data_IF_021261627393
#
_entry.id   IF_021261627393
#
_cell.length_a   1.000
_cell.length_b   1.000
_cell.length_c   1.000
_cell.angle_alpha   90.00
_cell.angle_beta   90.00
_cell.angle_gamma   90.00
#
_symmetry.space_group_name_H-M   'P 1'
#
loop_
_entity.id
_entity.type
_entity.pdbx_description
1 polymer ?
#
# COMPACT_ATOMS: atom_id res chain seq x y z
N UNK A 1 34.65 -16.18 25.43
CA UNK A 1 34.88 -14.54 24.97
C UNK A 1 34.52 -13.99 24.12
N UNK A 2 32.92 -14.13 23.61
CA UNK A 2 32.62 -13.26 22.12
C UNK A 2 32.87 -11.82 21.76
N UNK A 3 33.29 -11.41 20.43
CA UNK A 3 33.84 -10.18 20.52
C UNK A 3 32.62 -8.98 21.48
N UNK A 4 32.92 -8.14 21.37
CA UNK A 4 32.08 -7.17 22.24
C UNK A 4 31.19 -7.09 20.60
N UNK A 5 29.70 -7.31 21.02
CA UNK A 5 28.69 -6.90 20.19
C UNK A 5 28.56 -5.12 20.26
N UNK A 6 29.11 -4.39 19.00
CA UNK A 6 29.32 -3.00 19.13
C UNK A 6 28.27 -2.67 18.57
N UNK A 7 27.27 -2.06 19.39
CA UNK A 7 26.32 -1.29 19.53
C UNK A 7 26.77 -0.44 18.61
N UNK A 8 26.29 -0.31 16.89
CA UNK A 8 26.35 1.04 16.00
C UNK A 8 25.07 2.05 16.86
N UNK A 9 25.74 3.09 16.55
CA UNK A 9 24.75 4.55 16.62
C UNK A 9 23.88 4.57 15.36
N UNK A 10 22.97 5.57 16.12
CA UNK A 10 22.08 6.03 14.48
C UNK A 10 22.75 6.67 12.89
N UNK A 11 23.84 7.32 13.85
CA UNK A 11 24.60 7.78 12.90
C UNK A 11 25.32 6.80 12.01
N UNK A 12 26.13 5.63 12.72
CA UNK A 12 26.77 4.58 11.88
C UNK A 12 26.08 3.64 11.72
N UNK A 13 24.93 3.32 11.79
CA UNK A 13 23.53 2.57 10.77
C UNK A 13 23.78 3.88 9.69
N UNK A 14 23.57 4.70 9.58
CA UNK A 14 22.86 5.40 8.64
C UNK A 14 23.97 5.82 7.56
N UNK A 15 25.24 5.74 7.84
CA UNK A 15 26.81 5.87 7.05
C UNK A 15 27.08 4.28 6.41
N UNK A 16 26.67 3.35 7.29
CA UNK A 16 26.86 2.35 6.66
C UNK A 16 25.98 1.67 5.60
N UNK A 17 24.58 2.24 5.92
CA UNK A 17 23.91 1.55 4.82
C UNK A 17 23.59 3.08 3.38
N UNK A 18 24.00 3.95 4.06
CA UNK A 18 23.92 5.28 2.81
C UNK A 18 22.35 5.69 2.87
N UNK A 19 21.83 5.92 4.30
CA UNK A 19 20.93 6.45 4.94
C UNK A 19 20.40 7.75 4.63
N UNK A 20 21.40 8.46 3.78
CA UNK A 20 21.52 10.06 4.13
C UNK A 20 20.20 9.92 3.76
N UNK A 21 19.23 11.70 4.73
CA UNK A 21 18.57 11.77 4.33
C UNK A 21 18.21 12.37 2.76
N UNK A 22 17.40 11.46 1.86
CA UNK A 22 16.74 12.06 1.21
C UNK A 22 15.46 12.90 1.52
N UNK A 23 15.54 14.07 1.08
CA UNK A 23 14.48 14.90 1.02
C UNK A 23 15.59 16.28 0.15
N UNK A 24 15.60 15.39 -1.12
CA UNK A 24 15.65 16.64 -1.71
C UNK A 24 14.03 17.45 -2.31
N UNK A 25 14.08 18.41 -2.45
CA UNK A 25 12.91 19.06 -2.86
C UNK A 25 11.32 19.13 -1.90
N UNK A 26 11.42 20.47 -1.17
CA UNK A 26 10.22 20.15 -0.60
C UNK A 26 9.34 20.02 -1.45
N UNK A 27 8.18 19.73 -1.49
CA UNK A 27 7.15 19.39 -2.39
C UNK A 27 6.34 20.71 -2.92
N UNK A 28 6.52 20.36 -4.05
CA UNK A 28 6.16 22.47 -4.62
C UNK A 28 4.46 21.69 -4.61
N UNK A 29 3.93 22.34 -4.06
CA UNK A 29 2.09 22.43 -3.92
C UNK A 29 1.94 22.78 -5.06
N UNK A 30 2.09 21.58 -6.06
CA UNK A 30 0.81 21.34 -7.39
C UNK A 30 0.45 20.11 -7.76
N UNK A 31 1.26 18.87 -6.99
CA UNK A 31 0.38 17.59 -7.12
C UNK A 31 -0.40 17.33 -5.92
N UNK A 32 -1.47 16.84 -6.13
CA UNK A 32 -2.71 16.32 -5.25
C UNK A 32 -2.70 14.88 -5.80
N UNK A 33 -1.45 14.17 -6.37
CA UNK A 33 -1.37 12.29 -6.38
C UNK A 33 -0.61 12.08 -5.32
N UNK A 34 -1.29 11.24 -4.39
CA UNK A 34 -2.52 10.30 -4.20
C UNK A 34 -2.09 9.64 -2.94
N UNK A 35 -3.25 10.12 -2.13
CA UNK A 35 -3.49 9.43 -0.78
C UNK A 35 -4.32 8.18 -1.04
N UNK A 36 -3.50 6.90 -0.78
CA UNK A 36 -4.43 5.65 -0.81
C UNK A 36 -5.61 6.14 0.09
N UNK A 37 -7.16 5.87 -0.66
CA UNK A 37 -8.28 5.82 0.12
C UNK A 37 -8.41 4.66 1.17
N UNK A 38 -8.67 4.56 2.15
CA UNK A 38 -9.01 3.57 3.20
C UNK A 38 -10.19 2.94 2.87
N UNK A 39 -10.55 1.63 2.23
CA UNK A 39 -12.50 0.82 2.34
C UNK A 39 -12.52 0.12 2.97
N UNK A 40 -14.05 -0.01 3.67
CA UNK A 40 -14.18 -1.77 3.88
C UNK A 40 -14.26 -2.13 2.81
N UNK A 41 -14.00 -3.31 2.57
CA UNK A 41 -14.70 -4.73 1.84
C UNK A 41 -15.37 -5.44 2.68
N UNK A 42 -16.25 -6.12 1.54
CA UNK A 42 -16.77 -7.38 2.32
C UNK A 42 -15.88 -8.73 1.59
N UNK A 43 -15.21 -9.61 2.06
CA UNK A 43 -14.82 -10.61 1.43
C UNK A 43 -15.94 -12.01 1.05
N UNK A 44 -15.65 -11.78 -0.78
CA UNK A 44 -16.41 -12.99 -1.46
C UNK A 44 -16.69 -14.56 -0.71
N UNK A 45 -15.64 -14.71 0.06
CA UNK A 45 -15.41 -16.18 0.21
C UNK A 45 -16.07 -16.53 1.67
N UNK A 46 -15.42 -15.38 2.36
CA UNK A 46 -15.78 -15.87 4.22
C UNK A 46 -17.06 -14.79 4.75
N UNK A 47 -17.58 -13.78 3.60
CA UNK A 47 -18.24 -13.07 4.16
C UNK A 47 -17.76 -12.03 5.29
N UNK A 48 -16.75 -12.20 5.68
CA UNK A 48 -16.20 -10.95 6.78
C UNK A 48 -15.54 -9.83 6.34
N UNK A 49 -16.25 -8.71 6.97
CA UNK A 49 -15.41 -7.14 6.38
C UNK A 49 -14.36 -7.37 6.96
N UNK A 50 -13.18 -6.40 5.82
CA UNK A 50 -12.01 -6.03 6.49
C UNK A 50 -11.66 -4.48 5.98
N UNK A 51 -10.64 -3.98 6.11
CA UNK A 51 -9.90 -2.16 5.96
C UNK A 51 -9.30 -2.83 4.53
N UNK A 52 -9.07 -2.17 3.69
CA UNK A 52 -7.80 -2.17 2.58
C UNK A 52 -7.48 -0.88 1.96
N UNK A 53 -6.54 -0.81 1.64
CA UNK A 53 -6.29 0.51 0.54
C UNK A 53 -6.58 0.61 -0.90
N UNK A 54 -7.18 1.65 -0.79
CA UNK A 54 -7.23 1.69 -2.56
C UNK A 54 -6.09 3.29 -3.13
N UNK A 55 -5.30 2.40 -3.87
CA UNK A 55 -4.68 3.42 -4.56
C UNK A 55 -4.80 3.44 -5.58
N UNK A 56 -5.15 4.86 -6.52
CA UNK A 56 -5.79 5.45 -6.88
C UNK A 56 -4.38 6.15 -8.31
N UNK A 57 -3.31 6.34 -7.38
CA UNK A 57 -2.12 6.69 -8.15
C UNK A 57 -1.78 6.50 -9.69
N UNK A 58 -1.93 5.32 -9.89
CA UNK A 58 -1.89 4.27 -11.56
C UNK A 58 -3.06 4.38 -12.30
N UNK A 59 -3.94 5.16 -11.70
CA UNK A 59 -5.31 4.98 -12.44
C UNK A 59 -6.12 3.68 -12.26
N UNK A 60 -7.12 3.40 -13.05
CA UNK A 60 -7.99 2.32 -13.19
C UNK A 60 -6.73 0.70 -13.03
N UNK A 61 -7.65 0.33 -12.53
CA UNK A 61 -6.32 -0.88 -11.94
C UNK A 61 -6.73 -2.53 -11.77
N UNK A 62 -6.51 -3.77 -11.47
CA UNK A 62 -6.35 -4.59 -11.33
C UNK A 62 -5.73 -5.69 -10.87
N UNK A 63 -6.03 -5.95 -9.79
CA UNK A 63 -4.76 -7.04 -8.29
C UNK A 63 -5.78 -7.63 -7.64
N UNK A 64 -4.49 -8.65 -7.54
CA UNK A 64 -5.34 -9.65 -6.32
C UNK A 64 -4.49 -9.25 -4.71
N UNK A 65 -5.62 -9.75 -4.07
CA UNK A 65 -5.07 -9.85 -2.42
C UNK A 65 -5.49 -10.56 -1.43
N UNK A 66 -5.37 -11.22 -0.97
CA UNK A 66 -5.26 -12.38 0.00
C UNK A 66 -6.49 -11.19 1.60
N UNK A 67 -7.49 -12.26 1.71
CA UNK A 67 -8.36 -12.22 2.62
C UNK A 67 -7.49 -12.02 4.07
N UNK A 68 -7.67 -10.82 4.50
CA UNK A 68 -7.04 -10.91 5.90
C UNK A 68 -7.64 -11.75 6.90
N UNK A 69 -9.08 -12.65 7.19
CA UNK A 69 -9.45 -13.56 7.73
C UNK A 69 -9.17 -15.05 7.20
N UNK A 70 -9.75 -14.93 5.88
CA UNK A 70 -9.47 -16.41 5.37
C UNK A 70 -8.23 -17.02 4.86
N UNK A 71 -7.42 -15.89 4.00
CA UNK A 71 -6.63 -15.98 3.10
C UNK A 71 -6.50 -16.75 1.67
N UNK A 72 -7.93 -16.57 1.24
CA UNK A 72 -8.32 -16.80 -0.20
C UNK A 72 -8.30 -15.41 -0.82
N UNK A 73 -7.69 -15.72 -2.37
CA UNK A 73 -7.27 -14.70 -3.33
C UNK A 73 -8.40 -13.94 -3.40
N UNK A 74 -8.63 -12.69 -3.40
CA UNK A 74 -9.45 -11.64 -3.94
C UNK A 74 -8.80 -10.98 -5.10
N UNK A 75 -9.60 -10.72 -6.73
CA UNK A 75 -9.66 -10.08 -7.58
C UNK A 75 -10.54 -8.97 -7.00
N UNK A 76 -9.57 -7.85 -6.55
CA UNK A 76 -9.77 -6.15 -6.54
C UNK A 76 -9.82 -5.39 -7.72
N UNK A 77 -11.06 -4.71 -8.79
CA UNK A 77 -10.69 -3.75 -9.67
C UNK A 77 -11.19 -2.17 -8.66
N UNK A 78 -10.04 -1.86 -9.21
CA UNK A 78 -10.41 -0.16 -8.43
C UNK A 78 -10.66 0.42 -10.14
N UNK A 79 -11.69 0.91 -9.72
CA UNK A 79 -12.05 2.38 -10.80
C UNK A 79 -11.93 3.57 -10.33
N UNK A 80 -12.00 4.74 -11.36
CA UNK A 80 -11.33 5.95 -11.16
C UNK A 80 -12.45 6.88 -12.40
N UNK A 81 -12.78 7.73 -12.27
CA UNK A 81 -13.21 8.88 -12.84
C UNK A 81 -12.61 9.51 -14.19
N UNK A 82 -12.79 10.15 -14.92
CA UNK A 82 -11.94 10.92 -15.84
C UNK A 82 -10.95 11.58 -15.66
N UNK A 83 -11.36 12.19 -14.07
CA UNK A 83 -9.70 12.66 -13.38
C UNK A 83 -9.35 12.19 -13.02
N UNK A 84 -9.54 10.59 -12.69
CA UNK A 84 -7.96 9.85 -11.83
C UNK A 84 -8.86 9.53 -10.66
N UNK A 85 -9.70 10.38 -10.03
CA UNK A 85 -9.93 10.19 -8.70
C UNK A 85 -11.12 8.47 -8.36
N UNK A 86 -10.65 8.26 -7.29
CA UNK A 86 -11.12 6.81 -6.45
C UNK A 86 -12.47 7.00 -6.86
N UNK A 87 -13.39 6.25 -7.66
CA UNK A 87 -14.68 5.78 -7.98
C UNK A 87 -15.76 4.81 -6.65
N UNK A 88 -14.72 2.97 -6.95
CA UNK A 88 -15.25 2.19 -6.65
C UNK A 88 -13.91 0.98 -6.68
N UNK A 89 -13.65 0.26 -5.33
CA UNK A 89 -13.61 -1.28 -5.16
C UNK A 89 -14.35 -1.84 -5.02
N UNK A 90 -14.42 -2.94 -6.41
CA UNK A 90 -15.10 -4.29 -6.55
C UNK A 90 -14.18 -5.39 -6.22
N UNK A 91 -14.91 -6.16 -5.70
CA UNK A 91 -14.34 -7.54 -4.78
C UNK A 91 -15.10 -8.82 -6.11
N UNK A 92 -14.21 -9.72 -6.32
CA UNK A 92 -14.77 -10.69 -6.73
C UNK A 92 -13.86 -12.06 -6.49
N UNK A 93 -14.06 -13.52 -6.68
CA UNK A 93 -12.92 -14.30 -6.35
C UNK A 93 -12.38 -14.39 -7.53
N UNK A 94 -11.28 -14.80 -6.95
CA UNK A 94 -9.63 -14.61 -7.87
C UNK A 94 -9.87 -16.08 -7.93
N UNK A 95 -10.70 -17.33 -8.27
CA UNK A 95 -10.31 -18.47 -8.45
C UNK A 95 -11.85 -19.49 -9.38
N UNK A 96 -12.47 -18.01 -9.93
CA UNK A 96 -13.63 -18.40 -10.74
C UNK A 96 -13.08 -19.04 -11.88
#
# INVERSE_FOLDING_TARGET
MGPPEKSLTESEIDALYGLEPALDEKPTASDSSATPEFVVVTCPYCGEPFETSADSSAGMCSYVEDCQVCCQPIEMELRVDDEGRFLELVTRRGDA
#
